data_IF_722661821936
#
_entry.id   IF_722661821936
#
_cell.length_a   1.000
_cell.length_b   1.000
_cell.length_c   1.000
_cell.angle_alpha   90.00
_cell.angle_beta   90.00
_cell.angle_gamma   90.00
#
_symmetry.space_group_name_H-M   'P 1'
#
loop_
_entity.id
_entity.type
_entity.pdbx_description
1 polymer ?
#
# COMPACT_ATOMS: atom_id res chain seq x y z
N UNK A 1 11.67 -2.19 -9.29
CA UNK A 1 10.66 -2.50 -7.81
C UNK A 1 11.43 -3.97 -7.25
N UNK A 2 12.27 -4.02 -6.27
CA UNK A 2 12.66 -5.36 -5.75
C UNK A 2 11.69 -5.65 -4.51
N UNK A 3 11.82 -6.96 -4.04
CA UNK A 3 11.14 -7.33 -2.87
C UNK A 3 11.26 -6.62 -1.46
N UNK A 4 10.16 -6.02 -0.70
CA UNK A 4 10.29 -5.32 -0.19
C UNK A 4 10.33 -3.32 -0.44
N UNK A 5 10.50 -3.11 -1.61
CA UNK A 5 9.72 -2.02 -2.22
C UNK A 5 8.89 -1.73 -1.97
N UNK A 6 7.59 -2.85 -1.44
CA UNK A 6 6.33 -2.41 -1.17
C UNK A 6 6.09 -2.00 0.13
N UNK A 7 6.71 -2.31 1.28
CA UNK A 7 6.85 -1.98 2.11
C UNK A 7 6.32 -0.83 3.48
N UNK A 8 5.11 -0.28 3.59
CA UNK A 8 4.82 1.01 3.95
C UNK A 8 4.14 1.73 3.07
N UNK A 9 3.83 1.29 1.95
CA UNK A 9 3.18 1.77 0.59
C UNK A 9 1.93 2.19 1.44
N UNK A 10 1.27 3.30 1.17
CA UNK A 10 0.05 3.85 1.65
C UNK A 10 -1.19 3.25 0.63
N UNK A 11 -1.96 2.53 0.52
CA UNK A 11 -3.09 2.46 -0.10
C UNK A 11 -4.65 2.61 0.40
N UNK A 12 -5.52 2.75 -1.02
CA UNK A 12 -6.91 3.08 -0.94
C UNK A 12 -7.42 1.73 -0.71
N UNK A 13 -8.76 1.41 0.18
CA UNK A 13 -9.41 -0.02 -0.04
C UNK A 13 -10.56 0.57 -0.62
N UNK A 14 -11.14 0.16 -1.56
CA UNK A 14 -12.37 0.91 -1.98
C UNK A 14 -13.27 -0.61 -2.43
N UNK A 15 -14.84 -0.27 -1.85
CA UNK A 15 -15.86 -1.28 -2.41
C UNK A 15 -16.08 -1.21 -4.47
N UNK A 16 -17.14 -2.02 -4.56
CA UNK A 16 -17.30 -2.28 -5.83
C UNK A 16 -17.74 -1.21 -6.79
N UNK A 17 -18.21 -0.12 -6.04
CA UNK A 17 -18.87 1.47 -6.58
C UNK A 17 -17.70 2.01 -6.42
N UNK A 18 -16.59 2.40 -6.15
CA UNK A 18 -15.46 2.74 -6.36
C UNK A 18 -15.27 3.78 -5.04
N UNK A 19 -16.04 3.71 -4.41
CA UNK A 19 -16.22 4.31 -2.93
C UNK A 19 -15.37 4.06 -2.01
N UNK A 20 -13.84 4.98 -1.60
CA UNK A 20 -13.21 4.25 -0.65
C UNK A 20 -13.66 3.72 0.72
N UNK A 21 -13.53 3.04 1.29
CA UNK A 21 -14.02 2.47 2.91
C UNK A 21 -13.01 2.70 3.42
N UNK A 22 -11.84 2.66 3.36
CA UNK A 22 -10.55 3.40 4.04
C UNK A 22 -9.51 3.25 3.35
N UNK A 23 -8.20 3.33 4.29
CA UNK A 23 -6.61 3.87 3.81
C UNK A 23 -6.25 2.68 4.69
N UNK A 24 -4.84 2.28 3.81
CA UNK A 24 -3.36 0.64 4.79
C UNK A 24 -2.63 1.16 4.03
N UNK A 25 -1.65 0.33 4.64
CA UNK A 25 -0.63 0.02 4.21
C UNK A 25 -0.22 -1.48 4.07
N UNK A 26 0.78 -1.70 2.68
CA UNK A 26 1.44 -2.75 2.84
C UNK A 26 2.44 -2.82 3.03
N UNK A 27 2.16 -4.03 4.40
CA UNK A 27 3.50 -5.00 5.13
C UNK A 27 4.40 -5.70 4.46
N UNK A 28 4.12 -6.67 3.18
CA UNK A 28 4.81 -7.19 2.71
C UNK A 28 4.26 -8.06 1.35
N UNK A 29 4.73 -8.73 0.75
CA UNK A 29 4.04 -9.44 -0.48
C UNK A 29 4.88 -11.14 -0.49
N UNK A 30 4.16 -11.98 -0.17
CA UNK A 30 4.59 -13.27 -0.39
C UNK A 30 4.23 -13.83 -1.75
N UNK A 31 5.43 -13.54 -2.40
CA UNK A 31 5.12 -14.24 -3.42
C UNK A 31 4.94 -15.60 -3.90
N UNK A 32 5.93 -16.20 -3.50
CA UNK A 32 5.41 -17.85 -2.84
C UNK A 32 4.17 -18.09 -2.70
N UNK A 33 3.05 -17.59 -2.27
CA UNK A 33 2.24 -17.73 -1.94
C UNK A 33 1.10 -17.01 -2.78
N UNK A 34 1.41 -15.89 -3.47
CA UNK A 34 1.25 -14.99 -4.34
C UNK A 34 -0.13 -13.93 -3.29
N UNK A 35 0.19 -13.65 -2.23
CA UNK A 35 -0.32 -12.78 -1.38
C UNK A 35 0.32 -11.67 -1.18
N UNK A 36 -0.75 -10.72 -0.88
CA UNK A 36 -0.55 -9.35 -0.39
C UNK A 36 -0.93 -9.26 0.75
N UNK A 37 -0.01 -8.80 1.96
CA UNK A 37 -0.37 -8.75 3.84
C UNK A 37 -0.75 -6.74 3.27
N UNK A 38 -1.97 -6.32 4.02
CA UNK A 38 -2.12 -5.31 4.43
C UNK A 38 -2.30 -5.40 6.15
N UNK A 39 -2.23 -3.69 6.61
CA UNK A 39 -2.35 -3.16 7.75
C UNK A 39 -3.81 -2.43 7.23
N UNK A 40 -4.80 -2.94 8.13
CA UNK A 40 -5.90 -1.53 7.99
C UNK A 40 -6.89 -1.89 9.09
N UNK A 41 -7.57 -0.74 9.05
CA UNK A 41 -8.77 -0.54 10.24
C UNK A 41 -10.02 -0.85 9.22
N UNK A 42 -10.40 -1.12 8.08
CA UNK A 42 -10.98 -1.82 7.36
C UNK A 42 -11.57 -3.41 7.63
N UNK A 43 -12.54 -2.96 8.21
CA UNK A 43 -13.31 -4.17 8.27
C UNK A 43 -14.58 -4.89 7.78
N UNK A 44 -14.45 -5.63 6.39
CA UNK A 44 -15.68 -5.46 5.54
C UNK A 44 -15.08 -5.85 3.94
N UNK A 45 -15.73 -6.53 3.06
CA UNK A 45 -15.26 -6.55 1.55
C UNK A 45 -14.97 -5.73 0.69
N UNK A 46 -13.33 -5.92 0.67
CA UNK A 46 -13.03 -4.95 -0.26
C UNK A 46 -12.63 -5.69 -1.94
N UNK A 47 -12.97 -4.43 -2.50
CA UNK A 47 -13.07 -4.83 -4.01
C UNK A 47 -12.20 -3.87 -5.34
N UNK A 48 -11.31 -3.32 -4.61
CA UNK A 48 -10.06 -3.20 -5.09
C UNK A 48 -9.31 -2.40 -4.08
N UNK A 49 -8.07 -2.33 -4.07
CA UNK A 49 -6.79 -1.64 -4.06
C UNK A 49 -6.24 -0.42 -5.09
N UNK A 50 -6.07 0.01 -4.39
CA UNK A 50 -4.82 1.02 -5.37
C UNK A 50 -3.93 1.61 -4.70
N UNK A 51 -2.93 1.57 -5.20
CA UNK A 51 -1.44 1.97 -4.72
C UNK A 51 -0.87 3.55 -4.92
N UNK A 52 -0.91 3.82 -3.71
CA UNK A 52 -0.03 5.46 -4.04
C UNK A 52 1.29 5.44 -4.07
N UNK A 53 1.93 6.77 -4.54
CA UNK A 53 3.45 7.08 -4.55
C UNK A 53 3.74 6.99 -2.62
N UNK A 54 2.80 7.10 -1.97
CA UNK A 54 3.48 8.09 -0.32
C UNK A 54 4.11 6.22 0.42
N UNK A 55 5.33 6.35 0.98
CA UNK A 55 5.02 5.61 2.15
C UNK A 55 5.25 6.11 3.70
N UNK A 56 4.73 4.92 4.49
CA UNK A 56 4.64 5.30 6.04
C UNK A 56 5.47 4.79 6.53
N UNK A 57 5.92 5.12 8.04
CA UNK A 57 5.91 4.50 9.09
C UNK A 57 5.41 3.56 9.52
N UNK A 58 5.88 2.85 10.30
CA UNK A 58 4.95 2.65 11.38
C UNK A 58 3.87 2.98 12.13
N UNK A 59 4.53 3.76 12.63
CA UNK A 59 3.99 5.05 13.59
C UNK A 59 3.24 5.58 12.35
N UNK A 60 2.79 6.03 11.42
CA UNK A 60 1.95 6.75 10.26
C UNK A 60 2.59 7.70 9.65
N UNK A 61 3.96 8.59 9.90
CA UNK A 61 4.53 9.09 9.57
C UNK A 61 4.63 9.21 7.93
N UNK A 62 4.56 9.92 6.95
CA UNK A 62 5.33 10.12 5.57
C UNK A 62 7.19 9.84 5.89
N UNK A 63 7.57 8.94 4.92
CA UNK A 63 9.06 8.67 4.94
C UNK A 63 9.73 8.75 3.66
N UNK A 64 8.95 9.23 2.70
CA UNK A 64 9.01 9.68 1.63
C UNK A 64 8.27 8.82 0.14
N UNK A 65 8.77 8.90 -1.03
CA UNK A 65 7.40 8.78 -1.77
C UNK A 65 8.43 7.13 -3.22
N UNK A 66 7.62 6.53 -3.13
CA UNK A 66 7.81 6.12 -4.62
C UNK A 66 8.36 6.49 -5.77
N UNK A 67 9.57 6.07 -6.15
CA UNK A 67 10.47 6.29 -7.26
C UNK A 67 11.14 8.06 -7.24
N UNK A 68 11.43 7.99 -5.60
CA UNK A 68 12.01 9.54 -5.50
C UNK A 68 13.37 9.19 -6.03
N UNK A 69 14.14 8.75 -6.42
CA UNK A 69 15.31 8.23 -6.74
C UNK A 69 15.13 7.79 -8.31
N UNK A 70 14.22 8.02 -9.09
CA UNK A 70 14.33 7.81 -10.55
C UNK A 70 14.70 9.66 -11.02
N UNK A 71 14.67 10.32 -10.58
CA UNK A 71 14.20 12.01 -10.69
C UNK A 71 16.12 12.66 -10.89
N UNK A 72 16.86 11.20 -10.65
CA UNK A 72 18.48 11.75 -11.20
C UNK A 72 19.05 10.90 -11.76
N UNK A 73 18.95 11.15 -13.51
CA UNK A 73 19.56 10.42 -14.23
C UNK A 73 19.62 11.31 -15.24
#
# INVERSE_FOLDING_TARGET
LRRGDEEGLLISLEDASGRVLGLGTISYVDFDKENIVINTAVNGEVSRIVVSQIRLDREGHETGMLFENLSLS
#
